data_IF_918766445319
#
_entry.id   IF_918766445319
#
_cell.length_a   1.000
_cell.length_b   1.000
_cell.length_c   1.000
_cell.angle_alpha   90.00
_cell.angle_beta   90.00
_cell.angle_gamma   90.00
#
_symmetry.space_group_name_H-M   'P 1'
#
loop_
_entity.id
_entity.type
_entity.pdbx_description
1 polymer ?
#
# COMPACT_ATOMS: atom_id res chain seq x y z
N UNK A 1 24.72 -1.22 -52.11
CA UNK A 1 25.09 -1.04 -50.67
C UNK A 1 23.84 -0.39 -50.11
N UNK A 2 22.54 -1.12 -49.95
CA UNK A 2 21.88 -0.33 -48.87
C UNK A 2 22.05 -0.66 -47.20
N UNK A 3 22.14 0.38 -46.67
CA UNK A 3 22.28 1.19 -44.97
C UNK A 3 21.61 0.31 -44.26
N UNK A 4 22.20 -0.73 -43.64
CA UNK A 4 21.59 -1.21 -42.04
C UNK A 4 20.45 -0.39 -41.48
N UNK A 5 19.56 -0.55 -41.25
CA UNK A 5 18.22 0.20 -40.09
C UNK A 5 19.07 0.10 -38.74
N UNK A 6 19.90 0.74 -38.10
CA UNK A 6 20.11 0.31 -36.75
C UNK A 6 18.77 0.47 -35.91
N UNK A 7 18.34 -0.37 -35.53
CA UNK A 7 17.04 -0.76 -34.59
C UNK A 7 17.43 -0.44 -33.20
N UNK A 8 17.67 0.69 -32.90
CA UNK A 8 17.45 1.17 -31.69
C UNK A 8 16.57 0.50 -30.57
N UNK A 9 17.22 -0.21 -29.78
CA UNK A 9 16.17 -1.26 -28.51
C UNK A 9 16.50 -0.71 -27.63
N UNK A 10 15.71 0.26 -27.14
CA UNK A 10 14.92 1.06 -25.98
C UNK A 10 14.90 -0.20 -24.73
N UNK A 11 15.96 -0.23 -23.82
CA UNK A 11 15.73 -1.57 -23.41
C UNK A 11 14.89 -1.00 -22.39
N UNK A 12 13.43 -1.31 -22.31
CA UNK A 12 12.32 -1.18 -21.11
C UNK A 12 12.93 -1.85 -19.52
N UNK A 13 13.64 -0.67 -19.20
CA UNK A 13 14.16 -1.30 -17.81
C UNK A 13 12.62 -1.32 -16.99
N UNK A 14 11.81 -1.51 -16.81
CA UNK A 14 10.80 -1.48 -15.34
C UNK A 14 11.53 -1.36 -14.32
N UNK A 15 11.49 0.05 -14.10
CA UNK A 15 12.04 0.50 -12.16
C UNK A 15 11.17 -1.08 -11.58
N UNK A 16 11.75 -1.90 -11.08
CA UNK A 16 11.34 -2.44 -10.30
C UNK A 16 11.23 -2.10 -8.92
N UNK A 17 9.61 -1.77 -9.14
CA UNK A 17 9.15 -1.31 -7.73
C UNK A 17 9.62 -1.96 -6.12
N UNK A 18 10.04 -1.97 -5.10
CA UNK A 18 10.47 -2.55 -4.01
C UNK A 18 8.79 -2.90 -3.47
N UNK A 19 8.98 -3.98 -3.64
CA UNK A 19 7.63 -4.38 -2.37
C UNK A 19 8.07 -4.07 -1.38
N UNK A 20 7.17 -3.16 -0.60
CA UNK A 20 7.52 -2.66 1.01
C UNK A 20 6.37 -3.43 1.61
N UNK A 21 6.52 -3.87 2.85
CA UNK A 21 5.58 -4.11 4.17
C UNK A 21 5.87 -2.80 5.15
N UNK A 22 4.78 -2.18 5.38
CA UNK A 22 4.69 -1.11 6.36
C UNK A 22 3.92 -1.82 7.39
N UNK A 23 5.12 -1.38 8.43
CA UNK A 23 3.85 -2.57 10.35
C UNK A 23 4.13 -0.65 10.92
N UNK A 24 2.23 -0.73 11.38
CA UNK A 24 1.87 0.44 12.49
C UNK A 24 1.77 -0.24 13.16
N UNK A 25 3.10 -0.30 14.47
CA UNK A 25 3.25 -0.56 15.82
C UNK A 25 3.15 0.69 17.01
N UNK A 26 2.81 0.43 18.13
CA UNK A 26 2.94 1.09 19.36
C UNK A 26 3.06 0.25 20.69
N UNK A 27 3.47 0.52 21.41
CA UNK A 27 3.52 -0.13 22.74
C UNK A 27 2.36 -0.25 23.55
N UNK A 28 1.51 0.60 23.60
CA UNK A 28 0.31 0.48 24.34
C UNK A 28 -0.75 1.12 23.84
N UNK A 29 -2.36 0.81 24.41
CA UNK A 29 -3.20 1.25 23.33
C UNK A 29 -3.24 2.81 24.11
N UNK A 30 -4.20 4.07 22.63
CA UNK A 30 -4.61 4.87 22.94
C UNK A 30 -3.08 5.63 22.16
N UNK A 31 -1.78 5.03 21.73
CA UNK A 31 -1.01 5.84 21.30
C UNK A 31 -1.10 6.56 19.35
N UNK A 32 -2.55 6.53 19.06
CA UNK A 32 -2.27 6.50 18.21
C UNK A 32 -2.10 5.61 16.45
N UNK A 33 -1.70 4.72 16.84
CA UNK A 33 -1.43 3.28 15.73
C UNK A 33 -1.95 3.29 14.74
N UNK A 34 -3.51 3.43 15.28
CA UNK A 34 -4.85 3.15 14.00
C UNK A 34 -5.23 4.90 13.35
N UNK A 35 -4.57 5.49 13.97
CA UNK A 35 -4.81 7.35 13.27
C UNK A 35 -3.52 6.79 12.19
N UNK A 36 -2.63 6.96 12.68
CA UNK A 36 -1.35 6.97 11.93
C UNK A 36 -1.67 6.26 10.37
N UNK A 37 -2.17 4.73 10.94
CA UNK A 37 -2.38 3.74 9.74
C UNK A 37 -3.71 4.56 8.63
N UNK A 38 -4.55 4.39 9.55
CA UNK A 38 -5.71 5.61 8.68
C UNK A 38 -5.18 6.63 8.01
N UNK A 39 -4.46 7.55 8.06
CA UNK A 39 -3.53 8.82 7.60
C UNK A 39 -2.67 8.02 6.54
N UNK A 40 -2.09 7.53 6.78
CA UNK A 40 -1.08 6.67 5.73
C UNK A 40 -1.68 5.78 4.84
N UNK A 41 -2.70 5.30 4.86
CA UNK A 41 -3.89 4.82 3.82
C UNK A 41 -4.44 5.89 2.84
N UNK A 42 -4.78 7.06 3.89
CA UNK A 42 -5.08 8.10 2.54
C UNK A 42 -4.45 9.22 1.93
N UNK A 43 -3.67 8.91 2.32
CA UNK A 43 -2.49 9.34 1.57
C UNK A 43 -1.81 8.12 0.52
N UNK A 44 -1.64 6.95 0.29
CA UNK A 44 -1.24 5.81 -0.65
C UNK A 44 -3.02 6.42 -1.60
N UNK A 45 -4.00 6.83 -1.02
CA UNK A 45 -5.05 6.18 -2.46
C UNK A 45 -5.64 8.16 -2.59
N UNK A 46 -4.66 8.76 -2.16
CA UNK A 46 -4.64 10.29 -2.96
C UNK A 46 -3.87 10.65 -3.40
N UNK A 47 -2.60 9.82 -3.43
CA UNK A 47 -1.59 9.30 -4.45
C UNK A 47 -1.69 8.49 -5.61
N UNK A 48 -2.82 7.52 -5.61
CA UNK A 48 -3.03 6.69 -6.56
C UNK A 48 -1.86 5.50 -6.31
N UNK A 49 -1.15 4.98 -4.85
CA UNK A 49 -0.05 3.88 -4.55
C UNK A 49 -1.02 3.07 -4.21
N UNK A 50 -0.61 2.07 -4.67
CA UNK A 50 -1.16 0.93 -4.77
C UNK A 50 -0.81 0.04 -3.63
N UNK A 51 -1.62 -0.40 -2.62
CA UNK A 51 -1.17 -1.15 -1.48
C UNK A 51 -2.92 -2.05 -1.09
N UNK A 52 -2.36 -2.88 -0.15
CA UNK A 52 -3.19 -3.70 0.43
C UNK A 52 -2.83 -3.38 2.14
N UNK A 53 -4.10 -2.96 2.29
CA UNK A 53 -4.24 -2.64 3.81
C UNK A 53 -4.88 -3.94 4.66
N UNK A 54 -3.91 -4.17 5.85
CA UNK A 54 -4.55 -5.30 7.02
C UNK A 54 -4.75 -4.82 8.16
N UNK A 55 -5.46 -4.89 9.04
CA UNK A 55 -6.07 -4.74 10.38
C UNK A 55 -5.86 -6.13 11.54
N UNK A 56 -4.89 -6.12 12.29
CA UNK A 56 -4.87 -6.83 12.88
C UNK A 56 -5.26 -6.83 14.46
N UNK A 57 -6.28 -5.46 14.55
CA UNK A 57 -6.75 -5.55 16.39
C UNK A 57 -7.82 -6.10 16.18
N UNK A 58 -8.30 -7.40 16.60
CA UNK A 58 -9.49 -7.66 16.56
C UNK A 58 -10.48 -7.13 17.44
N UNK A 59 -10.32 -6.54 18.57
CA UNK A 59 -10.81 -6.49 19.68
C UNK A 59 -11.15 -4.71 19.51
N UNK A 60 -10.73 -3.98 18.18
CA UNK A 60 -11.26 -2.51 18.24
C UNK A 60 -10.66 -2.27 16.62
N UNK A 61 -10.81 -2.91 15.59
CA UNK A 61 -10.73 -2.70 13.97
C UNK A 61 -10.99 -1.44 13.70
N UNK A 62 -10.17 -0.26 14.12
CA UNK A 62 -10.80 0.95 13.81
C UNK A 62 -10.17 1.23 12.19
N UNK A 63 -8.94 0.75 11.54
CA UNK A 63 -8.90 0.76 10.15
C UNK A 63 -9.97 0.08 9.31
N UNK A 64 -10.75 -1.36 9.48
CA UNK A 64 -11.55 -1.91 8.67
C UNK A 64 -12.86 -0.66 8.61
N UNK A 65 -13.28 -0.69 10.05
CA UNK A 65 -14.22 0.14 10.33
C UNK A 65 -14.72 1.74 9.63
N UNK A 66 -13.21 1.96 9.26
CA UNK A 66 -13.56 3.23 8.71
C UNK A 66 -13.53 3.04 6.95
N UNK A 67 -12.94 1.85 6.42
CA UNK A 67 -12.62 1.47 4.98
C UNK A 67 -13.25 0.33 4.41
N UNK A 68 -14.35 -0.50 4.94
CA UNK A 68 -14.99 -1.31 4.55
C UNK A 68 -15.92 -1.04 3.77
N UNK A 69 -16.17 0.39 3.68
CA UNK A 69 -17.00 0.43 2.26
C UNK A 69 -15.93 0.77 1.09
N UNK A 70 -15.28 0.78 1.13
CA UNK A 70 -14.17 2.08 0.47
C UNK A 70 -13.61 0.38 -0.74
N UNK A 71 -13.79 0.84 -2.01
CA UNK A 71 -13.21 0.15 -3.08
C UNK A 71 -11.20 -0.01 -3.11
N UNK A 72 -10.88 -0.84 -3.40
CA UNK A 72 -9.85 -1.75 -2.95
C UNK A 72 -9.86 -1.59 -1.28
N UNK A 73 -10.32 -2.08 -0.44
CA UNK A 73 -10.59 -2.30 0.63
C UNK A 73 -9.77 -2.89 1.98
N UNK A 74 -9.93 -2.66 3.08
CA UNK A 74 -8.95 -2.77 4.14
C UNK A 74 -9.55 -4.51 4.35
N UNK A 75 -8.48 -4.96 4.73
CA UNK A 75 -8.72 -6.60 4.85
C UNK A 75 -8.82 -7.18 6.96
N UNK A 76 -9.07 -7.11 7.37
CA UNK A 76 -9.24 -7.94 8.35
C UNK A 76 -8.64 -9.30 8.58
N UNK A 77 -7.44 -9.57 9.21
CA UNK A 77 -5.97 -10.91 8.98
C UNK A 77 -6.80 -11.02 10.70
N UNK A 78 -6.86 -12.06 10.96
CA UNK A 78 -6.98 -13.14 11.91
C UNK A 78 -5.77 -14.01 12.02
N UNK A 79 -4.91 -13.63 13.11
CA UNK A 79 -3.87 -14.05 13.58
C UNK A 79 -4.15 -15.59 14.64
#
# INVERSE_FOLDING_TARGET
MTKAKSTNSKSNKKSQTLKRIVMITGDKGGTGKSVVARILLDIYRSKNINCIAYECDPSNPQLWRHYNQVSEGVKTLKL
#
